data_IF_358833843846
#
_entry.id   IF_358833843846
#
_cell.length_a   1.000
_cell.length_b   1.000
_cell.length_c   1.000
_cell.angle_alpha   90.00
_cell.angle_beta   90.00
_cell.angle_gamma   90.00
#
_symmetry.space_group_name_H-M   'P 1'
#
loop_
_entity.id
_entity.type
_entity.pdbx_description
1 polymer ?
#
# COMPACT_ATOMS: atom_id res chain seq x y z
N UNK A 1 4.18 17.03 17.51
CA UNK A 1 4.13 15.47 18.11
C UNK A 1 3.11 15.21 16.85
N UNK A 2 3.71 13.96 16.30
CA UNK A 2 2.32 13.41 15.09
C UNK A 2 1.33 12.58 15.60
N UNK A 3 0.20 12.64 15.66
CA UNK A 3 -0.78 11.95 16.11
C UNK A 3 -1.43 10.63 15.23
N UNK A 4 -1.23 9.79 15.94
CA UNK A 4 -1.65 8.01 15.33
C UNK A 4 -2.92 7.66 15.82
N UNK A 5 -4.25 7.88 14.40
CA UNK A 5 -5.66 6.88 14.74
C UNK A 5 -5.43 5.99 15.60
N UNK A 6 -6.02 5.03 15.55
CA UNK A 6 -6.30 3.60 15.67
C UNK A 6 -6.00 2.91 13.99
N UNK A 7 -5.46 1.91 14.44
CA UNK A 7 -5.07 0.69 12.88
C UNK A 7 -6.22 0.45 12.13
N UNK A 8 -6.32 0.80 11.13
CA UNK A 8 -7.50 0.45 10.49
C UNK A 8 -6.77 -0.87 9.27
N UNK A 9 -8.08 -1.60 8.97
CA UNK A 9 -7.43 -2.71 8.08
C UNK A 9 -8.19 -1.73 6.43
N UNK A 10 -7.23 -2.53 5.00
CA UNK A 10 -7.69 -2.42 4.03
C UNK A 10 -7.39 -3.41 3.60
N UNK A 11 -8.44 -3.91 2.15
CA UNK A 11 -8.51 -5.39 1.44
C UNK A 11 -7.19 -4.99 0.50
N UNK A 12 -6.25 -5.92 0.19
CA UNK A 12 -5.60 -5.92 -1.14
C UNK A 12 -6.62 -6.87 -2.10
N UNK A 13 -7.40 -6.70 -3.20
CA UNK A 13 -8.05 -7.37 -4.17
C UNK A 13 -7.69 -6.56 -5.39
N UNK A 14 -6.83 -6.77 -6.13
CA UNK A 14 -6.42 -5.84 -7.25
C UNK A 14 -6.27 -7.45 -8.38
N UNK A 15 -6.83 -7.07 -9.36
CA UNK A 15 -6.50 -7.60 -10.95
C UNK A 15 -5.93 -6.77 -12.16
N UNK A 16 -5.77 -5.51 -11.86
CA UNK A 16 -5.41 -4.38 -12.70
C UNK A 16 -4.14 -3.82 -12.26
N UNK A 17 -3.31 -2.79 -13.58
CA UNK A 17 -1.95 -2.41 -13.09
C UNK A 17 -1.98 -1.59 -12.15
N UNK A 18 -2.75 -0.83 -11.66
CA UNK A 18 -2.81 0.02 -10.37
C UNK A 18 -4.81 -0.25 -9.69
N UNK A 19 -4.16 0.33 -8.55
CA UNK A 19 -5.48 0.28 -7.59
C UNK A 19 -5.33 0.91 -6.69
N UNK A 20 -6.38 1.92 -5.87
CA UNK A 20 -6.54 2.63 -4.78
C UNK A 20 -6.56 1.19 -3.91
N UNK A 21 -5.77 1.09 -2.71
CA UNK A 21 -5.86 0.36 -1.69
C UNK A 21 -6.67 1.13 -0.78
N UNK A 22 -6.13 2.40 -0.35
CA UNK A 22 -6.76 3.48 1.05
C UNK A 22 -6.82 4.50 0.00
N UNK A 23 -8.29 5.15 0.64
CA UNK A 23 -8.83 6.31 -0.26
C UNK A 23 -8.17 7.85 0.21
N UNK A 24 -7.92 8.95 -0.11
CA UNK A 24 -6.96 9.58 0.03
C UNK A 24 -7.74 10.46 1.93
N UNK A 25 -7.02 10.72 2.30
CA UNK A 25 -8.18 11.39 3.87
C UNK A 25 -8.19 12.58 3.73
N UNK A 26 -8.43 13.01 5.08
CA UNK A 26 -9.24 14.70 5.15
C UNK A 26 -7.80 15.40 4.76
N UNK A 27 -7.56 16.80 4.96
CA UNK A 27 -6.45 17.74 4.58
C UNK A 27 -5.60 17.45 5.51
N UNK A 28 -4.33 17.56 5.27
CA UNK A 28 -3.59 17.57 6.27
C UNK A 28 -2.97 16.03 6.72
N UNK A 29 -3.95 15.00 6.61
CA UNK A 29 -3.96 13.75 7.16
C UNK A 29 -3.10 12.46 5.91
N UNK A 30 -2.17 11.84 6.33
CA UNK A 30 -1.59 10.63 5.56
C UNK A 30 -1.67 9.34 5.98
N UNK A 31 -2.21 8.58 5.20
CA UNK A 31 -1.96 6.96 5.49
C UNK A 31 -0.55 6.15 5.74
N UNK A 32 -0.19 6.14 6.79
CA UNK A 32 0.91 5.04 7.25
C UNK A 32 0.76 3.50 7.08
N UNK A 33 1.38 2.86 6.25
CA UNK A 33 1.39 1.54 6.62
C UNK A 33 2.17 0.66 8.19
N UNK A 34 1.59 0.01 8.44
CA UNK A 34 1.93 -0.49 9.66
C UNK A 34 2.22 -2.20 9.60
N UNK A 35 1.28 -2.58 8.64
CA UNK A 35 1.64 -4.33 8.44
C UNK A 35 1.26 -4.25 7.05
N UNK A 36 1.68 -5.35 6.16
CA UNK A 36 1.06 -5.76 5.22
C UNK A 36 1.54 -7.33 5.07
N UNK A 37 0.47 -8.21 4.13
CA UNK A 37 0.95 -9.22 3.84
C UNK A 37 -0.32 -9.25 2.19
N UNK A 38 0.87 -10.12 1.17
CA UNK A 38 0.20 -10.16 -0.54
C UNK A 38 0.85 -11.01 -0.76
N UNK A 39 0.04 -11.92 -1.85
CA UNK A 39 0.85 -13.21 -2.52
C UNK A 39 0.26 -12.30 -4.01
N UNK A 40 1.26 -12.73 -5.39
CA UNK A 40 0.42 -12.37 -6.44
C UNK A 40 0.77 -13.93 -7.54
N UNK A 41 -0.41 -13.48 -8.42
CA UNK A 41 -0.54 -14.65 -9.47
C UNK A 41 0.79 -15.29 -10.54
N UNK A 42 1.13 -14.17 -11.09
CA UNK A 42 1.97 -14.13 -11.72
C UNK A 42 3.33 -13.28 -11.44
N UNK A 43 4.31 -13.96 -12.08
CA UNK A 43 5.59 -12.78 -11.80
C UNK A 43 5.23 -11.46 -12.42
N UNK A 44 5.36 -10.79 -11.06
CA UNK A 44 5.26 -8.94 -11.38
C UNK A 44 5.80 -8.09 -10.43
N UNK A 45 5.72 -6.75 -11.16
CA UNK A 45 6.86 -5.95 -9.99
C UNK A 45 5.41 -5.23 -9.73
N UNK A 46 5.95 -4.68 -8.22
CA UNK A 46 4.74 -4.37 -7.74
C UNK A 46 5.58 -3.12 -6.82
N UNK A 47 4.97 -1.86 -6.89
CA UNK A 47 4.98 -0.24 -6.65
C UNK A 47 4.51 0.13 -5.78
N UNK A 48 4.23 0.18 -4.71
CA UNK A 48 3.21 1.50 -3.72
C UNK A 48 3.83 2.65 -3.95
N UNK A 49 2.22 3.56 -4.10
CA UNK A 49 2.69 4.90 -4.34
C UNK A 49 1.40 6.09 -3.78
N UNK A 50 2.11 7.10 -3.99
CA UNK A 50 1.08 7.92 -3.27
C UNK A 50 0.57 9.01 -4.52
N UNK A 51 -0.75 8.27 -4.82
CA UNK A 51 -1.73 9.76 -5.44
C UNK A 51 -2.13 8.59 -6.54
N UNK A 52 -3.10 8.54 -7.08
CA UNK A 52 -3.17 7.58 -8.48
C UNK A 52 -2.21 8.23 -9.53
N UNK A 53 -1.28 7.76 -10.13
CA UNK A 53 0.02 7.26 -10.40
C UNK A 53 0.68 7.86 -10.50
N UNK A 54 1.03 8.67 -8.79
CA UNK A 54 1.78 9.51 -8.20
C UNK A 54 3.28 8.62 -7.88
N UNK A 55 3.52 9.82 -6.79
CA UNK A 55 5.02 9.75 -6.23
C UNK A 55 5.34 8.29 -5.81
N UNK A 56 6.46 7.29 -5.90
CA UNK A 56 6.33 5.94 -5.81
C UNK A 56 7.35 6.15 -4.04
N UNK A 57 6.52 5.59 -3.43
CA UNK A 57 6.81 5.21 -1.57
C UNK A 57 7.32 3.95 -1.66
N UNK A 58 7.53 3.28 -2.43
CA UNK A 58 8.70 1.74 -2.79
C UNK A 58 9.22 2.00 -3.75
N UNK A 59 10.29 1.21 -3.90
CA UNK A 59 11.27 0.82 -5.15
C UNK A 59 10.21 -0.18 -6.10
N UNK A 60 10.77 -0.58 -6.62
CA UNK A 60 10.42 -1.10 -7.78
C UNK A 60 10.36 -3.15 -7.44
N UNK A 61 9.80 -3.62 -6.71
CA UNK A 61 9.65 -5.06 -6.12
C UNK A 61 9.28 -6.14 -6.56
N UNK A 62 9.91 -6.93 -7.27
CA UNK A 62 9.96 -7.93 -8.47
C UNK A 62 9.73 -9.30 -7.25
N UNK A 63 8.22 -9.54 -7.71
CA UNK A 63 8.00 -11.36 -7.30
C UNK A 63 8.15 -12.24 -8.43
N UNK A 64 8.08 -13.16 -7.69
CA UNK A 64 8.07 -14.18 -8.39
C UNK A 64 6.55 -15.09 -8.53
N UNK A 65 6.15 -15.79 -9.30
CA UNK A 65 4.72 -16.36 -9.51
C UNK A 65 4.33 -17.39 -8.40
N UNK A 66 3.02 -16.66 -7.51
CA UNK A 66 2.82 -16.94 -6.08
C UNK A 66 3.74 -16.74 -5.43
N UNK A 67 4.65 -15.67 -5.53
CA UNK A 67 5.48 -14.73 -4.33
C UNK A 67 4.40 -13.76 -3.80
N UNK A 68 5.29 -14.07 -2.60
CA UNK A 68 4.46 -14.05 -1.40
C UNK A 68 5.43 -12.52 -0.86
N UNK A 69 4.78 -11.43 -0.50
CA UNK A 69 5.45 -10.21 0.70
C UNK A 69 4.67 -10.15 1.82
N UNK A 70 5.43 -10.17 2.71
CA UNK A 70 5.63 -9.95 4.22
C UNK A 70 5.66 -9.04 5.25
N UNK A 71 5.25 -8.12 5.68
CA UNK A 71 5.60 -6.59 6.43
C UNK A 71 5.06 -6.72 7.43
N UNK A 72 5.76 -7.48 8.50
CA UNK A 72 5.35 -7.62 10.22
C UNK A 72 4.81 -6.66 10.50
N UNK A 73 4.09 -6.22 11.52
CA UNK A 73 3.57 -4.82 12.43
C UNK A 73 5.50 -4.28 12.90
N UNK A 74 4.56 -3.17 12.24
CA UNK A 74 5.91 -2.21 12.52
C UNK A 74 5.21 -0.90 13.08
N UNK A 75 5.49 -0.29 14.23
CA UNK A 75 4.94 0.95 15.21
C UNK A 75 5.47 1.81 14.59
N UNK A 76 6.49 2.37 14.14
CA UNK A 76 7.10 3.53 13.19
C UNK A 76 6.40 3.22 12.01
N UNK A 77 5.83 2.41 11.28
CA UNK A 77 5.10 2.22 9.89
C UNK A 77 6.59 1.48 9.12
N UNK A 78 6.15 1.90 7.53
CA UNK A 78 7.37 1.40 6.98
C UNK A 78 7.13 2.37 5.96
N UNK A 79 6.23 3.16 5.49
CA UNK A 79 5.83 3.98 4.39
C UNK A 79 4.64 4.52 4.68
N UNK A 80 4.54 6.16 4.35
CA UNK A 80 3.50 6.68 4.37
C UNK A 80 3.23 7.76 3.07
N UNK A 81 1.75 7.89 2.66
CA UNK A 81 1.33 8.67 1.63
C UNK A 81 1.82 10.45 1.77
N UNK A 82 2.05 11.32 0.61
CA UNK A 82 1.37 12.94 0.81
C UNK A 82 0.16 13.25 1.69
N UNK A 83 0.34 14.08 2.54
CA UNK A 83 -1.19 14.49 3.00
C UNK A 83 -2.28 14.93 2.16
N UNK A 84 -3.66 14.07 2.46
CA UNK A 84 -4.31 14.25 1.38
C UNK A 84 -4.00 13.45 -0.09
N UNK A 85 -3.39 12.52 0.09
CA UNK A 85 -3.25 11.34 -1.04
C UNK A 85 -3.66 10.03 -0.93
N UNK A 86 -4.38 9.36 -1.41
CA UNK A 86 -4.71 7.77 -1.71
C UNK A 86 -3.70 7.17 -1.88
N UNK A 87 -3.69 5.74 -1.10
CA UNK A 87 -2.56 4.51 -1.47
C UNK A 87 -2.94 3.96 -2.35
N UNK A 88 -1.77 4.10 -3.61
CA UNK A 88 -1.94 3.17 -5.04
C UNK A 88 -0.98 1.86 -4.81
N UNK A 89 -1.40 1.02 -5.26
CA UNK A 89 -0.98 -0.10 -6.22
C UNK A 89 -0.57 -0.20 -6.86
N UNK A 90 0.91 -0.22 -7.66
CA UNK A 90 0.79 -0.46 -9.04
C UNK A 90 1.80 -1.65 -9.31
N UNK A 91 1.12 -2.05 -10.60
CA UNK A 91 1.59 -3.26 -10.80
C UNK A 91 1.87 -3.53 -11.98
N UNK A 92 3.32 -4.19 -12.56
CA UNK A 92 3.59 -4.40 -14.11
C UNK A 92 2.85 -5.20 -14.88
N UNK A 93 1.86 -5.40 -14.73
CA UNK A 93 0.56 -6.43 -15.34
C UNK A 93 -0.97 -6.10 -14.55
N UNK A 94 -1.65 -7.00 -15.32
CA UNK A 94 -3.24 -6.82 -14.54
C UNK A 94 -3.15 -8.29 -14.35
N UNK A 95 -2.27 -8.72 -13.20
CA UNK A 95 -2.88 -10.01 -13.02
C UNK A 95 -3.09 -10.17 -11.30
N UNK A 96 -3.67 -10.72 -10.34
CA UNK A 96 -4.31 -10.76 -9.44
C UNK A 96 -3.58 -10.52 -8.39
N UNK A 97 -3.28 -9.69 -7.30
CA UNK A 97 -2.35 -9.55 -6.51
C UNK A 97 -3.78 -9.73 -5.53
N UNK A 98 -3.44 -10.68 -3.86
CA UNK A 98 -4.83 -11.00 -2.85
C UNK A 98 -3.84 -10.61 -1.87
N UNK A 99 -4.60 -10.06 -0.78
CA UNK A 99 -4.15 -9.58 0.49
C UNK A 99 -4.65 -8.70 1.47
N UNK A 100 -4.07 -8.66 2.65
CA UNK A 100 -4.66 -6.97 3.11
C UNK A 100 -3.56 -6.24 3.90
N UNK A 101 -3.72 -5.37 4.39
CA UNK A 101 -2.98 -4.21 5.00
C UNK A 101 -3.38 -3.62 6.30
N UNK A 102 -2.58 -3.12 7.29
CA UNK A 102 -3.02 -2.54 8.34
C UNK A 102 -2.59 -1.08 8.33
N UNK A 103 -3.12 0.17 8.40
CA UNK A 103 -2.89 1.27 8.04
C UNK A 103 -3.51 2.24 9.28
N UNK A 104 -2.29 3.22 9.61
CA UNK A 104 -2.95 4.33 10.66
C UNK A 104 -3.29 6.07 10.21
N UNK A 105 -3.76 6.56 10.48
CA UNK A 105 -3.85 7.98 10.23
C UNK A 105 -2.98 8.95 10.92
N UNK A 106 -2.15 9.26 10.20
CA UNK A 106 -1.18 10.46 10.82
C UNK A 106 -1.44 11.96 10.26
N UNK A 107 -1.69 12.62 11.49
CA UNK A 107 -1.52 14.26 11.48
C UNK A 107 -0.70 15.05 12.26
#
# INVERSE_FOLDING_TARGET
MATYSDTQFAVINVAAAAATLVAAQATGVKVRVVSLFLVNTTAQTLTFKSGAGGTALTGAMALGANGVLVLPYNPAGYFETAAATLLELAASGSTQVSGALQWAAVS
#
